data_IF_192873955361
#
_entry.id   IF_192873955361
#
_cell.length_a   1.000
_cell.length_b   1.000
_cell.length_c   1.000
_cell.angle_alpha   90.00
_cell.angle_beta   90.00
_cell.angle_gamma   90.00
#
_symmetry.space_group_name_H-M   'P 1'
#
loop_
_entity.id
_entity.type
_entity.pdbx_description
1 polymer ?
#
# COMPACT_ATOMS: atom_id res chain seq x y z
N UNK A 1 -23.99 -42.89 -26.97
CA UNK A 1 -22.81 -43.57 -26.45
C UNK A 1 -21.62 -42.38 -25.90
N UNK A 2 -21.80 -41.90 -24.42
CA UNK A 2 -20.52 -40.61 -24.07
C UNK A 2 -19.59 -41.96 -23.60
N UNK A 3 -17.91 -41.22 -23.84
CA UNK A 3 -17.42 -42.00 -23.94
C UNK A 3 -16.22 -40.84 -22.32
N UNK A 4 -16.48 -41.32 -21.26
CA UNK A 4 -16.43 -40.99 -19.91
C UNK A 4 -14.54 -41.35 -19.99
N UNK A 5 -13.78 -39.71 -20.09
CA UNK A 5 -12.50 -40.26 -19.88
C UNK A 5 -11.84 -40.26 -18.26
N UNK A 6 -11.26 -40.99 -18.09
CA UNK A 6 -10.73 -41.54 -16.88
C UNK A 6 -10.30 -40.55 -16.09
N UNK A 7 -11.17 -39.57 -14.66
CA UNK A 7 -10.86 -38.83 -13.75
C UNK A 7 -10.76 -39.66 -12.53
N UNK A 8 -10.18 -40.13 -11.63
CA UNK A 8 -9.86 -41.10 -11.07
C UNK A 8 -10.71 -40.87 -9.62
N UNK A 9 -10.95 -41.87 -9.11
CA UNK A 9 -11.80 -42.00 -8.00
C UNK A 9 -11.52 -41.04 -6.92
N UNK A 10 -11.77 -39.96 -6.89
CA UNK A 10 -12.11 -39.17 -5.44
C UNK A 10 -12.76 -39.88 -4.63
N UNK A 11 -12.33 -40.77 -3.89
CA UNK A 11 -12.79 -41.77 -2.73
C UNK A 11 -12.70 -40.46 -1.55
N UNK A 12 -14.04 -40.40 -1.24
CA UNK A 12 -13.90 -39.08 0.09
C UNK A 12 -14.43 -40.29 1.20
N UNK A 13 -13.12 -40.87 2.00
CA UNK A 13 -13.88 -41.69 3.08
C UNK A 13 -13.86 -41.05 4.10
N UNK A 14 -14.75 -40.93 4.84
CA UNK A 14 -14.75 -40.46 6.32
C UNK A 14 -14.08 -40.66 7.71
N UNK A 15 -12.76 -40.54 7.15
CA UNK A 15 -11.96 -40.78 8.48
C UNK A 15 -10.81 -39.58 8.53
N UNK A 16 -10.95 -38.64 8.89
CA UNK A 16 -9.46 -37.36 9.17
C UNK A 16 -8.54 -37.14 8.07
N UNK A 17 -9.23 -36.91 6.83
CA UNK A 17 -8.52 -36.74 5.49
C UNK A 17 -9.32 -35.36 5.25
N UNK A 18 -8.78 -33.87 5.47
CA UNK A 18 -8.88 -32.53 5.40
C UNK A 18 -7.67 -31.85 4.77
N UNK A 19 -6.52 -32.21 5.24
CA UNK A 19 -5.16 -31.67 5.42
C UNK A 19 -4.25 -32.20 4.02
N UNK A 20 -4.38 -33.18 3.66
CA UNK A 20 -3.55 -34.00 2.85
C UNK A 20 -3.75 -33.83 1.09
N UNK A 21 -2.47 -32.75 0.46
CA UNK A 21 -2.59 -32.81 -0.69
C UNK A 21 -1.58 -33.77 -1.52
N UNK A 22 -2.07 -34.49 -2.90
CA UNK A 22 -0.85 -35.06 -3.43
C UNK A 22 -0.51 -33.78 -4.40
N UNK A 23 1.58 -32.98 -4.31
CA UNK A 23 1.66 -32.74 -5.08
C UNK A 23 1.80 -32.72 -6.67
N UNK A 24 1.52 -31.91 -7.71
CA UNK A 24 1.47 -32.24 -9.12
C UNK A 24 3.24 -32.66 -9.50
N UNK A 25 3.82 -31.80 -8.85
CA UNK A 25 5.54 -32.43 -9.41
C UNK A 25 5.80 -33.05 -8.73
N UNK A 26 5.58 -33.36 -7.45
CA UNK A 26 6.72 -34.45 -6.90
C UNK A 26 6.13 -35.84 -6.52
N UNK A 27 4.45 -35.80 -6.90
CA UNK A 27 3.29 -36.88 -6.65
C UNK A 27 3.62 -37.52 -4.93
N UNK A 28 4.20 -36.66 -3.83
CA UNK A 28 3.97 -36.62 -2.62
C UNK A 28 3.12 -36.64 -2.24
N UNK A 29 2.76 -36.96 -0.66
CA UNK A 29 1.63 -36.39 -0.27
C UNK A 29 1.90 -35.53 1.09
N UNK A 30 1.61 -34.31 1.02
CA UNK A 30 1.93 -33.11 1.74
C UNK A 30 0.74 -32.72 2.85
N UNK A 31 0.84 -32.61 4.13
CA UNK A 31 0.29 -31.94 5.18
C UNK A 31 0.45 -30.72 4.58
N UNK A 32 -1.02 -29.87 4.24
CA UNK A 32 -0.81 -28.38 4.10
C UNK A 32 -1.19 -27.19 4.92
N UNK A 33 -1.10 -28.48 6.80
CA UNK A 33 -1.36 -27.58 7.42
C UNK A 33 0.16 -26.83 8.31
N UNK A 34 1.52 -27.62 7.59
CA UNK A 34 2.65 -27.64 7.16
C UNK A 34 3.54 -26.59 6.47
N UNK A 35 2.85 -26.17 5.28
CA UNK A 35 3.10 -25.53 4.19
C UNK A 35 2.96 -23.70 4.80
N UNK A 36 3.66 -23.11 5.25
CA UNK A 36 3.83 -21.67 5.68
C UNK A 36 3.90 -21.28 4.98
N UNK A 37 4.41 -21.22 3.98
CA UNK A 37 4.51 -20.40 2.50
C UNK A 37 3.17 -20.50 1.26
N UNK A 38 2.41 -19.18 1.40
CA UNK A 38 1.18 -19.96 0.08
C UNK A 38 1.72 -19.75 -1.09
N UNK A 39 3.31 -19.81 -1.51
CA UNK A 39 3.54 -20.15 -2.80
C UNK A 39 3.85 -21.38 -2.65
N UNK A 40 4.88 -22.05 -1.43
CA UNK A 40 4.62 -23.60 -1.61
C UNK A 40 3.08 -24.42 -2.00
N UNK A 41 1.66 -23.81 -1.52
CA UNK A 41 0.41 -24.20 -1.76
C UNK A 41 0.51 -24.28 -3.54
N UNK A 42 0.74 -23.32 -3.90
CA UNK A 42 0.75 -22.90 -5.83
C UNK A 42 1.24 -23.68 -6.17
N UNK A 43 2.30 -24.38 -5.94
CA UNK A 43 3.24 -24.95 -6.41
C UNK A 43 3.01 -26.36 -6.56
N UNK A 44 2.66 -26.97 -5.37
CA UNK A 44 1.90 -28.04 -4.89
C UNK A 44 0.49 -28.18 -5.44
N UNK A 45 -0.54 -27.53 -5.70
CA UNK A 45 -1.46 -28.00 -6.70
C UNK A 45 -1.22 -27.52 -8.32
N UNK A 46 0.25 -27.15 -8.79
CA UNK A 46 0.16 -26.43 -10.11
C UNK A 46 1.02 -27.05 -10.61
N UNK A 47 2.30 -27.42 -9.88
CA UNK A 47 3.67 -27.57 -10.04
C UNK A 47 4.28 -26.76 -10.76
N UNK A 48 4.18 -25.34 -11.36
CA UNK A 48 4.07 -24.01 -11.49
C UNK A 48 4.52 -22.92 -11.33
N UNK A 49 5.42 -22.06 -11.19
CA UNK A 49 5.62 -20.84 -10.43
C UNK A 49 3.99 -19.82 -10.88
N UNK A 50 3.38 -20.43 -11.82
CA UNK A 50 1.93 -19.70 -12.27
C UNK A 50 0.94 -20.54 -13.26
N UNK A 51 -0.33 -20.68 -12.49
CA UNK A 51 -1.44 -21.55 -12.57
C UNK A 51 -1.83 -20.93 -14.49
N UNK A 52 -2.07 -21.87 -15.52
CA UNK A 52 -3.04 -21.73 -16.23
C UNK A 52 -3.87 -21.89 -16.38
N UNK A 53 -4.91 -21.03 -17.27
CA UNK A 53 -6.00 -21.31 -17.05
C UNK A 53 -7.07 -22.58 -17.23
N UNK A 54 -6.20 -23.40 -18.44
CA UNK A 54 -6.96 -25.01 -18.03
C UNK A 54 -6.63 -25.44 -16.70
N UNK A 55 -5.89 -25.54 -15.83
CA UNK A 55 -5.63 -25.65 -14.47
C UNK A 55 -6.14 -25.00 -13.10
N UNK A 56 -6.47 -24.26 -13.93
CA UNK A 56 -7.76 -23.31 -12.43
C UNK A 56 -9.15 -23.95 -11.74
N UNK A 57 -9.67 -24.37 -12.58
CA UNK A 57 -10.72 -24.99 -12.05
C UNK A 57 -10.73 -26.02 -11.58
N UNK A 58 -9.52 -27.09 -11.35
CA UNK A 58 -8.91 -27.93 -10.67
C UNK A 58 -8.06 -27.92 -9.58
N UNK A 59 -7.39 -26.78 -9.52
CA UNK A 59 -7.31 -25.53 -8.38
C UNK A 59 -8.26 -25.26 -7.50
N UNK A 60 -9.31 -24.91 -7.68
CA UNK A 60 -10.63 -24.40 -6.76
C UNK A 60 -11.51 -25.70 -6.38
N UNK A 61 -11.88 -26.50 -7.09
CA UNK A 61 -12.15 -27.59 -6.44
C UNK A 61 -11.33 -28.32 -5.41
N UNK A 62 -10.13 -28.68 -5.55
CA UNK A 62 -9.10 -29.21 -4.84
C UNK A 62 -9.31 -28.42 -3.42
N UNK A 63 -9.18 -26.69 -3.95
CA UNK A 63 -8.84 -25.62 -2.43
C UNK A 63 -9.94 -25.36 -1.78
N UNK A 64 -11.47 -26.07 -2.43
CA UNK A 64 -12.48 -25.94 -1.82
C UNK A 64 -12.65 -27.14 -0.77
N UNK A 65 -12.27 -28.21 -1.93
CA UNK A 65 -11.99 -29.86 -0.58
C UNK A 65 -11.53 -29.50 0.98
N UNK A 66 -10.37 -28.65 0.37
CA UNK A 66 -9.85 -28.59 1.76
C UNK A 66 -9.39 -27.50 2.40
N UNK A 67 -10.59 -26.42 2.82
CA UNK A 67 -11.43 -25.45 2.91
C UNK A 67 -10.74 -25.30 4.76
N UNK A 68 -11.07 -26.26 5.63
CA UNK A 68 -11.08 -26.68 6.74
C UNK A 68 -9.64 -26.96 6.94
N UNK A 69 -8.86 -27.13 6.50
CA UNK A 69 -7.21 -26.86 6.86
C UNK A 69 -6.70 -25.99 6.44
N UNK A 70 -6.97 -24.70 5.49
CA UNK A 70 -6.38 -23.78 5.29
C UNK A 70 -6.80 -22.84 6.26
N UNK A 71 -5.95 -21.62 6.10
CA UNK A 71 -5.77 -20.33 6.73
C UNK A 71 -6.54 -19.23 6.02
N UNK A 72 -6.73 -18.19 6.48
CA UNK A 72 -7.08 -17.53 5.40
C UNK A 72 -5.91 -16.64 4.69
N UNK A 73 -4.84 -16.60 4.86
CA UNK A 73 -3.77 -16.31 4.35
C UNK A 73 -3.14 -17.26 3.29
N UNK A 74 -3.34 -18.34 3.38
CA UNK A 74 -3.42 -19.29 2.33
C UNK A 74 -4.42 -19.26 0.87
N UNK A 75 -5.91 -19.12 1.77
CA UNK A 75 -7.22 -18.93 0.57
C UNK A 75 -6.58 -17.54 0.31
N UNK A 76 -6.19 -16.48 0.71
CA UNK A 76 -5.91 -15.02 0.28
C UNK A 76 -4.95 -15.36 -1.31
N UNK A 77 -3.98 -16.16 -1.05
CA UNK A 77 -3.06 -16.07 -2.11
C UNK A 77 -3.50 -16.73 -3.46
N UNK A 78 -4.25 -18.14 -2.83
CA UNK A 78 -5.13 -18.74 -4.00
C UNK A 78 -5.59 -18.28 -4.79
N UNK A 79 -6.94 -16.98 -4.14
CA UNK A 79 -7.64 -15.97 -4.74
C UNK A 79 -7.01 -15.39 -5.66
N UNK A 80 -5.47 -14.60 -5.53
CA UNK A 80 -4.69 -13.38 -5.99
C UNK A 80 -3.99 -14.09 -7.10
N UNK A 81 -3.91 -15.55 -6.94
CA UNK A 81 -3.53 -16.11 -7.98
C UNK A 81 -4.16 -16.66 -8.96
N UNK A 82 -5.45 -17.47 -8.75
CA UNK A 82 -6.52 -17.24 -9.80
C UNK A 82 -6.62 -16.24 -10.39
N UNK A 83 -7.05 -14.99 -9.63
CA UNK A 83 -7.07 -13.79 -10.49
C UNK A 83 -5.79 -13.18 -11.35
N UNK A 84 -4.63 -13.54 -11.01
CA UNK A 84 -3.46 -13.02 -12.29
C UNK A 84 -3.89 -14.32 -13.33
N UNK A 85 -4.02 -15.57 -12.85
CA UNK A 85 -4.54 -16.41 -14.20
C UNK A 85 -5.90 -15.61 -15.01
N UNK A 86 -6.27 -15.27 -15.10
CA UNK A 86 -7.59 -14.47 -15.45
C UNK A 86 -8.80 -15.25 -15.31
N UNK A 87 -8.95 -16.35 -13.89
CA UNK A 87 -9.99 -17.12 -13.52
C UNK A 87 -10.98 -17.18 -13.10
N UNK A 88 -11.92 -15.76 -13.32
CA UNK A 88 -12.91 -14.80 -12.75
C UNK A 88 -13.64 -15.82 -11.90
N UNK A 89 -14.09 -16.63 -13.09
CA UNK A 89 -15.27 -17.66 -12.37
C UNK A 89 -15.00 -18.63 -10.93
N UNK A 90 -13.77 -19.03 -11.24
CA UNK A 90 -13.04 -19.83 -10.48
C UNK A 90 -12.34 -19.10 -8.78
N UNK A 91 -12.37 -17.51 -9.07
CA UNK A 91 -12.24 -16.83 -7.80
C UNK A 91 -13.61 -16.27 -7.12
N UNK A 92 -14.43 -16.60 -8.01
CA UNK A 92 -15.72 -16.15 -7.14
C UNK A 92 -16.04 -17.51 -6.72
N UNK A 93 -16.01 -18.50 -7.13
CA UNK A 93 -16.57 -20.15 -6.24
C UNK A 93 -15.46 -19.83 -5.08
N UNK A 94 -14.32 -19.68 -5.17
CA UNK A 94 -13.32 -20.26 -3.73
C UNK A 94 -14.24 -19.44 -2.80
N UNK A 95 -14.15 -17.65 -3.07
CA UNK A 95 -14.55 -17.29 -2.74
C UNK A 95 -15.53 -17.30 -1.59
N UNK A 96 -17.05 -17.99 -2.17
CA UNK A 96 -18.15 -17.92 -1.96
C UNK A 96 -17.89 -19.52 -0.63
N UNK A 97 -17.00 -20.04 -1.53
CA UNK A 97 -16.36 -21.15 -0.65
C UNK A 97 -15.70 -20.81 1.02
N UNK A 98 -14.89 -20.04 0.92
CA UNK A 98 -14.57 -19.33 2.27
C UNK A 98 -15.58 -18.79 2.87
N UNK A 99 -16.27 -17.86 2.05
CA UNK A 99 -17.45 -17.30 3.23
C UNK A 99 -18.45 -18.85 3.61
N UNK A 100 -18.94 -19.85 3.42
CA UNK A 100 -19.63 -20.53 3.52
C UNK A 100 -18.10 -21.48 5.16
N UNK A 101 -17.51 -21.33 4.47
CA UNK A 101 -16.41 -22.08 5.76
C UNK A 101 -16.30 -21.27 6.79
N UNK A 102 -16.26 -20.15 6.79
CA UNK A 102 -16.18 -19.18 7.83
C UNK A 102 -17.62 -18.85 8.80
N UNK A 103 -18.60 -19.07 8.38
CA UNK A 103 -19.64 -19.42 8.75
C UNK A 103 -20.55 -20.27 9.14
N UNK A 104 -19.48 -21.66 9.05
CA UNK A 104 -20.28 -23.10 9.60
C UNK A 104 -18.69 -23.03 10.47
N UNK A 105 -17.69 -22.52 10.89
CA UNK A 105 -16.80 -22.18 11.74
C UNK A 105 -15.80 -23.37 11.18
N UNK A 106 -15.57 -23.48 9.93
CA UNK A 106 -14.46 -24.53 9.34
C UNK A 106 -12.89 -24.58 9.68
N UNK A 107 -13.14 -22.65 9.27
CA UNK A 107 -11.91 -22.29 8.97
C UNK A 107 -11.21 -21.25 10.56
N UNK A 108 -9.82 -21.53 10.67
CA UNK A 108 -9.65 -21.14 12.04
C UNK A 108 -8.82 -19.55 11.81
N UNK A 109 -9.82 -18.43 12.64
CA UNK A 109 -10.33 -17.10 13.00
C UNK A 109 -8.63 -16.46 13.49
N UNK A 110 -7.56 -17.18 13.80
CA UNK A 110 -6.97 -17.07 14.60
C UNK A 110 -5.56 -16.35 13.70
N UNK A 111 -6.11 -16.35 12.82
CA UNK A 111 -4.69 -15.95 11.37
C UNK A 111 -5.03 -14.15 11.15
N UNK A 112 -4.91 -13.18 11.99
CA UNK A 112 -5.37 -11.84 11.67
C UNK A 112 -4.23 -11.45 10.34
N UNK A 113 -3.13 -11.83 10.53
CA UNK A 113 -2.04 -11.20 9.48
C UNK A 113 -2.82 -11.81 7.58
N UNK A 114 -3.46 -12.84 7.67
CA UNK A 114 -3.92 -13.54 6.67
C UNK A 114 -5.44 -13.36 6.32
N UNK A 115 -6.54 -12.60 7.37
CA UNK A 115 -7.24 -11.93 7.10
C UNK A 115 -6.99 -10.51 6.60
N UNK A 116 -6.30 -9.81 6.87
CA UNK A 116 -5.52 -8.59 6.37
C UNK A 116 -4.97 -8.76 4.79
N UNK A 117 -4.60 -10.00 4.60
CA UNK A 117 -4.27 -10.48 3.44
C UNK A 117 -5.26 -10.40 2.61
N UNK A 118 -6.31 -10.91 3.05
CA UNK A 118 -7.46 -11.88 2.83
C UNK A 118 -8.50 -10.56 2.00
N UNK A 119 -8.40 -9.80 3.33
CA UNK A 119 -9.64 -8.35 2.84
C UNK A 119 -8.64 -7.74 1.23
N UNK A 120 -7.30 -7.67 1.42
CA UNK A 120 -6.42 -6.95 0.19
C UNK A 120 -7.03 -7.60 -1.01
N UNK A 121 -6.79 -8.92 -0.84
CA UNK A 121 -7.43 -10.30 -2.09
C UNK A 121 -8.86 -9.37 -2.24
N UNK A 122 -9.73 -9.51 -1.45
CA UNK A 122 -11.35 -8.81 -1.57
C UNK A 122 -11.35 -7.63 -2.65
N UNK A 123 -10.27 -7.05 -2.00
CA UNK A 123 -10.67 -5.30 -3.25
C UNK A 123 -10.29 -5.55 -4.37
N UNK A 124 -9.06 -6.11 -4.55
CA UNK A 124 -8.31 -6.01 -6.09
C UNK A 124 -9.17 -7.33 -7.03
N UNK A 125 -9.83 -8.26 -6.17
CA UNK A 125 -9.54 -9.69 -7.02
C UNK A 125 -11.15 -9.75 -7.33
N UNK A 126 -12.12 -9.23 -6.86
CA UNK A 126 -13.02 -10.17 -6.77
C UNK A 126 -14.42 -9.45 -7.16
N UNK A 127 -15.52 -9.65 -8.01
CA UNK A 127 -16.81 -9.61 -8.51
C UNK A 127 -17.63 -8.47 -7.58
N UNK A 128 -17.98 -7.53 -8.19
CA UNK A 128 -18.84 -6.53 -7.43
C UNK A 128 -19.90 -6.93 -6.68
N UNK A 129 -20.69 -8.46 -6.83
CA UNK A 129 -21.52 -9.19 -6.00
C UNK A 129 -21.01 -9.44 -4.82
N UNK A 130 -19.89 -10.00 -4.30
CA UNK A 130 -18.93 -10.13 -3.05
C UNK A 130 -18.03 -8.81 -2.69
N UNK A 131 -18.22 -8.04 -3.31
CA UNK A 131 -17.74 -6.52 -2.52
C UNK A 131 -18.90 -6.34 -1.96
N UNK A 132 -20.41 -6.63 -2.34
CA UNK A 132 -21.58 -5.85 -1.96
C UNK A 132 -22.23 -6.48 -0.80
N UNK A 133 -21.05 -7.86 -0.48
CA UNK A 133 -21.28 -8.45 0.40
C UNK A 133 -20.79 -8.46 2.06
N UNK A 134 -21.76 -7.55 2.53
CA UNK A 134 -21.52 -6.89 3.76
C UNK A 134 -21.04 -7.90 5.19
N UNK A 135 -21.53 -9.23 4.97
CA UNK A 135 -21.87 -10.05 6.13
C UNK A 135 -20.13 -10.79 5.97
N UNK A 136 -19.81 -11.48 4.66
CA UNK A 136 -18.11 -11.75 4.49
C UNK A 136 -16.86 -10.69 5.14
N UNK A 137 -17.49 -9.56 4.59
CA UNK A 137 -16.43 -8.27 5.19
C UNK A 137 -16.33 -8.27 5.82
N UNK A 138 -17.20 -7.93 6.75
CA UNK A 138 -17.56 -7.89 8.74
C UNK A 138 -16.72 -9.04 9.09
N UNK A 139 -17.19 -9.97 8.57
CA UNK A 139 -16.49 -11.17 9.64
C UNK A 139 -15.06 -11.49 9.08
N UNK A 140 -14.38 -11.23 8.03
CA UNK A 140 -12.99 -11.45 7.67
C UNK A 140 -12.43 -10.36 8.73
N UNK A 141 -13.35 -8.83 8.49
CA UNK A 141 -12.71 -8.01 9.65
C UNK A 141 -12.53 -8.01 10.87
N UNK A 142 -13.68 -8.79 11.11
CA UNK A 142 -13.22 -9.36 12.73
C UNK A 142 -12.34 -9.45 12.89
N UNK A 143 -12.14 -11.11 12.33
CA UNK A 143 -10.66 -12.26 12.25
C UNK A 143 -9.43 -11.06 12.08
N UNK A 144 -9.05 -10.02 11.82
CA UNK A 144 -8.46 -9.13 10.54
C UNK A 144 -8.13 -8.12 12.35
N UNK A 145 -8.68 -7.78 12.85
CA UNK A 145 -9.02 -7.13 13.85
C UNK A 145 -8.48 -8.11 15.37
N UNK A 146 -9.38 -9.62 15.67
CA UNK A 146 -8.35 -10.07 16.30
C UNK A 146 -7.06 -10.58 16.85
N UNK A 147 -6.22 -9.92 17.27
CA UNK A 147 -4.80 -9.98 17.06
C UNK A 147 -3.86 -8.92 16.35
N UNK A 148 -4.73 -7.91 15.68
CA UNK A 148 -4.16 -6.46 14.95
C UNK A 148 -2.87 -6.44 16.00
N UNK A 149 -2.82 -6.75 16.96
CA UNK A 149 -1.34 -6.12 17.76
C UNK A 149 0.12 -6.59 17.30
N UNK A 150 -0.09 -7.93 17.14
CA UNK A 150 0.70 -8.97 16.87
C UNK A 150 0.97 -8.64 15.03
N UNK A 151 -0.40 -8.35 13.95
CA UNK A 151 0.30 -8.00 12.90
C UNK A 151 1.09 -6.96 12.52
N UNK A 152 2.44 -6.95 11.28
CA UNK A 152 2.72 -5.68 10.95
C UNK A 152 2.25 -4.84 10.37
N UNK A 153 2.35 -3.48 10.58
CA UNK A 153 1.57 -1.88 10.58
C UNK A 153 1.58 -2.19 8.97
N UNK A 154 2.21 -2.50 8.50
CA UNK A 154 2.47 -2.65 6.68
C UNK A 154 0.56 -3.56 6.19
N UNK A 155 0.80 -4.36 7.16
CA UNK A 155 -0.38 -5.23 6.42
C UNK A 155 -1.29 -4.59 6.66
N UNK A 156 -1.82 -3.90 8.24
CA UNK A 156 -2.86 -3.89 8.93
C UNK A 156 -3.33 -1.99 7.52
N UNK A 157 -2.20 -1.23 7.23
CA UNK A 157 -2.40 -0.04 6.27
C UNK A 157 -2.47 -0.53 5.17
N UNK A 158 -2.34 -2.25 4.49
CA UNK A 158 -2.62 -2.16 3.13
C UNK A 158 -4.07 -2.81 3.28
N UNK A 159 -4.33 -3.45 4.27
CA UNK A 159 -5.83 -3.97 4.11
C UNK A 159 -6.84 -2.55 4.39
N UNK A 160 -6.66 -1.84 5.09
CA UNK A 160 -7.18 -0.59 5.07
C UNK A 160 -7.28 0.39 4.17
N UNK A 161 -6.25 0.39 3.31
CA UNK A 161 -6.41 1.16 1.89
C UNK A 161 -7.30 0.42 1.13
N UNK A 162 -6.90 -1.14 1.11
CA UNK A 162 -8.24 -2.08 0.42
C UNK A 162 -9.37 -1.98 1.05
N UNK A 163 -10.11 -2.05 1.88
CA UNK A 163 -11.36 -1.31 2.57
C UNK A 163 -11.69 -0.02 1.81
N UNK A 164 -10.68 0.88 1.68
CA UNK A 164 -11.20 2.30 1.31
C UNK A 164 -11.24 2.04 -0.06
N UNK A 165 -10.34 1.49 -0.93
CA UNK A 165 -10.68 1.31 -2.45
C UNK A 165 -11.93 0.51 -2.86
N UNK A 166 -12.27 -0.52 -1.92
CA UNK A 166 -13.76 -0.94 -2.23
C UNK A 166 -15.17 -0.10 -1.65
N UNK A 167 -14.41 0.94 -0.98
CA UNK A 167 -15.87 1.88 -0.85
C UNK A 167 -16.58 0.97 0.65
N UNK A 168 -16.01 0.11 1.28
CA UNK A 168 -16.92 -0.70 2.34
C UNK A 168 -16.38 0.14 3.73
N UNK A 169 -15.25 0.96 3.68
CA UNK A 169 -14.43 1.17 5.00
C UNK A 169 -15.63 2.31 5.80
N UNK A 170 -16.29 2.57 5.21
CA UNK A 170 -17.27 4.11 5.81
C UNK A 170 -18.14 3.07 6.49
N UNK A 171 -18.31 1.97 6.53
CA UNK A 171 -19.43 0.70 6.88
C UNK A 171 -19.10 0.30 8.28
N UNK A 172 -17.72 0.43 8.71
CA UNK A 172 -16.86 0.05 9.73
C UNK A 172 -16.30 1.01 10.66
N UNK A 173 -16.81 1.99 9.98
CA UNK A 173 -16.00 3.57 10.97
C UNK A 173 -15.58 2.98 12.39
N UNK A 174 -16.51 2.81 13.50
CA UNK A 174 -15.82 2.15 14.42
C UNK A 174 -14.10 0.79 14.77
N UNK A 175 -14.65 -0.01 13.76
CA UNK A 175 -13.61 -0.62 14.03
C UNK A 175 -12.34 -0.15 13.30
N UNK A 176 -12.91 0.40 12.34
CA UNK A 176 -11.27 1.07 11.35
C UNK A 176 -10.53 2.32 12.47
N UNK A 177 -11.27 2.96 13.38
CA UNK A 177 -11.24 3.91 14.02
C UNK A 177 -10.22 3.56 15.14
N UNK A 178 -10.64 2.10 15.94
CA UNK A 178 -9.82 1.49 16.45
C UNK A 178 -8.62 0.73 16.43
N UNK A 179 -8.58 0.48 14.96
CA UNK A 179 -7.33 -0.48 13.99
C UNK A 179 -6.43 0.93 14.14
N UNK A 180 -6.85 2.43 13.62
CA UNK A 180 -5.92 3.57 13.61
C UNK A 180 -5.56 4.04 15.04
N UNK A 181 -6.34 3.63 16.01
CA UNK A 181 -5.76 4.18 17.21
C UNK A 181 -4.90 3.06 17.94
N UNK A 182 -4.77 2.25 17.62
CA UNK A 182 -3.69 0.36 18.05
C UNK A 182 -2.42 1.48 17.04
N UNK A 183 -2.51 1.49 15.56
CA UNK A 183 -1.76 1.99 14.70
C UNK A 183 -0.65 3.07 15.48
N UNK A 184 -1.43 4.05 16.04
CA UNK A 184 -1.46 5.48 16.60
C UNK A 184 -0.25 5.09 17.89
N UNK A 185 -0.71 4.07 18.81
CA UNK A 185 -0.13 3.77 20.16
C UNK A 185 1.12 3.02 19.67
N UNK A 186 1.07 2.37 18.77
CA UNK A 186 2.27 1.45 17.81
C UNK A 186 3.49 2.69 17.59
N UNK A 187 3.51 3.88 17.25
CA UNK A 187 4.32 4.63 16.74
C UNK A 187 5.07 5.33 18.02
N UNK A 188 4.26 5.20 19.52
CA UNK A 188 5.37 5.37 20.17
C UNK A 188 5.95 4.66 20.99
N UNK A 189 5.42 3.21 20.24
CA UNK A 189 6.34 1.87 20.77
C UNK A 189 7.53 1.54 19.83
N UNK A 190 7.91 2.63 19.14
CA UNK A 190 9.48 2.17 18.35
C UNK A 190 9.37 1.98 17.06
N UNK A 191 7.84 2.15 16.37
CA UNK A 191 7.84 1.45 14.97
C UNK A 191 8.85 1.61 13.84
N UNK A 192 8.62 1.39 13.14
CA UNK A 192 9.84 1.79 11.78
C UNK A 192 9.45 2.64 10.79
N UNK A 193 10.58 3.96 10.41
CA UNK A 193 10.23 4.54 9.44
C UNK A 193 9.66 4.74 8.31
N UNK A 194 9.75 3.66 8.05
CA UNK A 194 8.80 3.12 6.71
C UNK A 194 7.14 3.41 6.94
N UNK A 195 6.81 2.73 8.06
CA UNK A 195 5.46 2.15 8.51
C UNK A 195 4.80 3.75 8.97
N UNK A 196 5.70 5.24 9.59
CA UNK A 196 5.33 6.15 9.67
C UNK A 196 4.80 6.76 7.71
N UNK A 197 6.18 6.47 7.63
CA UNK A 197 5.11 7.23 5.72
C UNK A 197 4.08 6.64 5.21
N UNK A 198 3.92 5.23 5.88
CA UNK A 198 2.81 4.88 4.91
C UNK A 198 1.20 5.26 5.39
N UNK A 199 1.68 5.13 7.28
CA UNK A 199 0.62 5.85 8.01
C UNK A 199 0.02 7.07 7.75
N UNK A 200 1.11 8.21 7.51
CA UNK A 200 0.76 9.31 7.17
C UNK A 200 0.36 8.93 5.77
N UNK A 201 0.79 8.47 4.36
CA UNK A 201 0.19 8.22 3.34
C UNK A 201 -1.23 7.94 3.39
N UNK A 202 -1.82 6.90 3.94
CA UNK A 202 -3.16 6.53 4.36
C UNK A 202 -4.03 7.11 5.05
N UNK A 203 -3.23 8.26 6.41
CA UNK A 203 -4.11 9.18 6.44
C UNK A 203 -4.47 10.63 5.75
N UNK A 204 -3.47 10.84 4.96
CA UNK A 204 -3.73 11.28 3.91
C UNK A 204 -5.15 11.29 2.63
N UNK A 205 -4.82 9.55 3.08
CA UNK A 205 -5.96 9.64 1.86
C UNK A 205 -7.42 8.71 2.47
N UNK A 206 -7.31 8.36 3.75
CA UNK A 206 -8.37 8.71 4.37
C UNK A 206 -8.96 10.10 4.36
N UNK A 207 -8.64 11.11 4.99
CA UNK A 207 -8.69 12.61 5.06
C UNK A 207 -9.89 13.05 3.62
N UNK A 208 -9.32 12.45 2.30
CA UNK A 208 -9.99 12.82 1.27
C UNK A 208 -11.47 12.66 0.96
N UNK A 209 -11.73 11.17 1.85
CA UNK A 209 -12.93 10.43 1.61
C UNK A 209 -13.37 10.30 2.58
N UNK A 210 -13.25 10.29 3.70
CA UNK A 210 -13.94 10.95 5.05
C UNK A 210 -13.69 11.41 6.50
N UNK A 211 -13.31 11.93 7.00
CA UNK A 211 -12.58 13.14 7.94
C UNK A 211 -13.02 12.90 9.15
N UNK A 212 -13.94 11.83 9.38
CA UNK A 212 -14.00 11.36 10.84
C UNK A 212 -13.83 10.23 11.34
N UNK A 213 -12.86 9.61 10.78
CA UNK A 213 -11.84 8.26 11.11
C UNK A 213 -10.71 8.82 11.56
N UNK A 214 -10.26 9.87 11.18
CA UNK A 214 -8.91 9.72 11.63
C UNK A 214 -8.93 10.09 13.07
N UNK A 215 -7.93 9.14 13.86
CA UNK A 215 -7.57 9.53 15.10
C UNK A 215 -7.46 10.70 15.27
N UNK A 216 -7.20 11.95 16.25
CA UNK A 216 -6.49 12.91 16.62
C UNK A 216 -4.87 12.66 16.83
N UNK A 217 -5.07 11.94 17.98
CA UNK A 217 -3.88 11.41 18.38
C UNK A 217 -2.54 10.97 17.50
N UNK A 218 -3.25 10.10 15.99
CA UNK A 218 -2.51 9.52 15.41
C UNK A 218 -1.30 10.61 14.33
N UNK A 219 -2.15 11.92 14.32
CA UNK A 219 -1.54 12.91 13.60
C UNK A 219 -0.38 13.73 15.02
N UNK A 220 -0.69 13.49 15.88
CA UNK A 220 0.47 14.10 17.20
C UNK A 220 1.15 13.23 17.61
N UNK A 221 0.77 11.89 17.29
CA UNK A 221 2.17 10.96 17.43
C UNK A 221 2.92 10.51 16.60
N UNK A 222 2.62 10.61 15.27
CA UNK A 222 3.56 10.43 13.79
C UNK A 222 4.39 12.34 14.17
N UNK A 223 3.70 13.05 14.04
CA UNK A 223 4.46 14.42 14.38
C UNK A 223 5.71 14.11 15.81
N UNK A 224 5.17 13.69 17.01
CA UNK A 224 6.38 13.30 18.08
C UNK A 224 7.17 12.30 17.60
N UNK A 225 6.98 11.41 16.87
CA UNK A 225 7.59 10.53 16.47
C UNK A 225 8.92 10.79 14.98
N UNK A 226 8.22 12.13 14.32
CA UNK A 226 8.89 12.28 13.37
C UNK A 226 10.22 13.41 13.60
N UNK A 227 9.85 14.33 14.88
CA UNK A 227 10.39 15.19 15.61
C UNK A 227 11.52 14.54 16.44
N UNK A 228 11.35 13.28 16.88
CA UNK A 228 12.42 12.71 17.77
C UNK A 228 13.12 12.05 16.84
N UNK A 229 12.92 11.16 15.29
CA UNK A 229 13.64 10.52 14.75
C UNK A 229 14.19 10.96 13.05
N UNK A 230 14.00 12.16 13.29
CA UNK A 230 14.08 12.86 11.50
C UNK A 230 15.63 12.25 11.13
N UNK A 231 16.84 12.15 12.03
CA UNK A 231 17.91 11.81 11.45
C UNK A 231 17.67 10.43 11.50
N UNK A 232 16.86 9.38 11.87
CA UNK A 232 17.21 8.55 11.25
C UNK A 232 16.64 8.00 10.11
N UNK A 233 15.29 8.83 9.43
CA UNK A 233 15.12 8.98 8.12
C UNK A 233 15.87 8.56 6.88
N UNK A 234 15.70 7.66 6.00
CA UNK A 234 16.58 7.66 4.67
C UNK A 234 16.14 8.67 3.89
N UNK A 235 16.73 9.34 2.97
CA UNK A 235 16.47 10.63 1.92
C UNK A 235 14.66 10.36 1.35
N UNK A 236 14.65 8.95 1.28
CA UNK A 236 13.53 8.70 0.38
C UNK A 236 12.47 8.73 1.23
N UNK A 237 12.26 8.21 2.49
CA UNK A 237 11.48 8.53 3.52
C UNK A 237 10.93 9.88 4.02
N UNK A 238 12.38 10.60 4.30
CA UNK A 238 12.32 12.39 4.16
C UNK A 238 11.38 12.87 3.21
N UNK A 239 11.71 12.61 2.07
CA UNK A 239 10.73 13.68 0.70
C UNK A 239 9.44 13.03 1.06
N UNK A 240 8.53 11.47 1.22
CA UNK A 240 7.40 11.13 1.50
C UNK A 240 7.21 11.48 2.52
N UNK A 241 7.45 11.85 3.65
CA UNK A 241 7.12 12.46 5.11
C UNK A 241 6.57 13.88 4.44
N UNK A 242 7.80 14.92 3.71
CA UNK A 242 7.23 16.34 3.59
C UNK A 242 5.92 16.32 2.52
N UNK A 243 5.86 15.45 1.49
CA UNK A 243 4.76 15.24 0.87
C UNK A 243 3.97 14.95 1.63
N UNK A 244 3.85 13.84 2.64
CA UNK A 244 2.66 13.50 3.17
C UNK A 244 1.98 14.41 4.13
N UNK A 245 3.05 15.89 4.78
CA UNK A 245 2.75 16.41 5.51
C UNK A 245 2.03 18.31 4.42
N UNK A 246 2.49 17.87 3.48
CA UNK A 246 2.14 19.70 2.72
C UNK A 246 0.61 18.88 2.46
N UNK A 247 0.39 17.47 1.81
CA UNK A 247 -0.87 17.03 1.16
C UNK A 247 -1.66 16.92 2.41
N UNK A 248 -1.55 16.50 3.66
CA UNK A 248 -2.61 16.76 5.11
C UNK A 248 -3.15 18.42 5.25
N UNK A 249 -2.03 19.37 4.79
CA UNK A 249 -2.16 20.78 5.29
C UNK A 249 -3.36 21.15 4.01
N UNK A 250 -3.42 20.86 2.78
CA UNK A 250 -3.97 21.00 1.78
C UNK A 250 -5.59 19.82 1.83
N UNK A 251 -6.02 19.13 3.05
CA UNK A 251 -7.30 18.10 3.39
C UNK A 251 -7.88 18.29 4.79
N UNK A 252 -6.70 19.08 5.29
CA UNK A 252 -7.14 19.16 6.96
C UNK A 252 -6.72 20.71 7.48
N UNK A 253 -7.33 21.45 7.31
CA UNK A 253 -7.22 23.08 7.33
C UNK A 253 -6.70 22.97 8.50
N UNK A 254 -7.00 22.45 9.65
CA UNK A 254 -6.66 22.69 11.27
C UNK A 254 -5.40 22.06 11.60
N UNK A 255 -4.56 20.99 10.56
CA UNK A 255 -3.40 20.82 10.81
C UNK A 255 -2.56 21.33 10.27
N UNK A 256 -1.28 21.61 11.15
CA UNK A 256 -0.65 22.43 10.75
C UNK A 256 0.68 21.77 11.10
N UNK A 257 1.82 21.55 10.17
CA UNK A 257 3.07 21.33 10.75
C UNK A 257 4.04 22.38 11.31
N UNK A 258 4.32 21.95 12.65
CA UNK A 258 4.93 22.95 13.27
C UNK A 258 6.52 23.35 12.48
N UNK A 259 6.30 24.68 12.73
CA UNK A 259 8.22 25.60 12.65
C UNK A 259 9.61 24.20 13.24
N UNK A 260 9.14 23.68 13.79
CA UNK A 260 10.43 23.20 14.39
C UNK A 260 10.45 21.38 13.74
N UNK A 261 9.43 21.22 13.09
CA UNK A 261 8.97 19.62 11.93
C UNK A 261 9.91 19.62 10.67
N UNK A 262 9.11 21.53 9.98
CA UNK A 262 9.99 21.58 8.89
C UNK A 262 11.44 22.17 9.20
N UNK A 263 11.75 22.41 10.22
CA UNK A 263 13.33 22.92 10.40
C UNK A 263 14.16 21.81 10.29
N UNK A 264 13.75 20.67 11.08
CA UNK A 264 14.22 19.56 11.38
C UNK A 264 14.28 18.81 10.00
N UNK A 265 13.10 18.67 9.00
CA UNK A 265 13.03 18.07 8.02
C UNK A 265 13.30 18.55 6.70
N UNK A 266 14.03 20.19 6.81
CA UNK A 266 14.60 20.55 5.29
C UNK A 266 15.70 20.92 6.18
N UNK A 267 16.30 20.67 6.95
CA UNK A 267 18.22 20.39 7.47
C UNK A 267 18.08 19.28 6.90
N UNK A 268 17.55 18.23 7.46
CA UNK A 268 18.01 17.09 6.90
C UNK A 268 17.73 16.55 5.31
N UNK A 269 16.98 16.64 4.84
CA UNK A 269 16.55 16.83 3.14
C UNK A 269 18.22 17.37 2.65
N UNK A 270 18.63 18.97 2.73
CA UNK A 270 19.75 19.51 2.43
C UNK A 270 20.88 18.64 2.62
N UNK A 271 20.75 17.77 4.06
CA UNK A 271 21.65 17.42 4.34
C UNK A 271 22.40 16.22 3.73
N UNK A 272 20.80 15.27 3.02
CA UNK A 272 20.98 13.86 2.31
C UNK A 272 20.54 14.16 1.26
N UNK A 273 20.78 15.37 1.03
CA UNK A 273 20.07 15.41 -0.80
C UNK A 273 20.88 15.17 -2.24
N UNK A 274 21.67 14.40 -2.04
CA UNK A 274 22.60 14.06 -2.98
C UNK A 274 22.43 12.34 -3.25
N UNK A 275 21.72 12.08 -2.03
CA UNK A 275 21.01 10.69 -2.15
C UNK A 275 19.56 10.77 -2.91
N UNK A 276 18.74 11.88 -3.00
CA UNK A 276 17.85 11.47 -3.28
C UNK A 276 17.48 11.35 -5.08
N UNK A 277 16.87 10.69 -5.73
CA UNK A 277 16.52 10.26 -7.34
C UNK A 277 15.63 11.93 -7.41
N UNK A 278 15.94 11.98 -8.60
CA UNK A 278 15.28 13.68 -9.49
C UNK A 278 13.61 13.98 -8.64
N UNK A 279 12.85 12.86 -9.13
CA UNK A 279 11.45 13.32 -8.61
C UNK A 279 10.83 13.04 -7.03
N UNK A 280 11.60 12.46 -6.32
CA UNK A 280 11.51 12.17 -4.83
C UNK A 280 12.07 13.89 -4.46
N UNK A 281 13.16 14.42 -4.78
CA UNK A 281 13.73 15.34 -4.03
C UNK A 281 13.15 16.50 -5.02
N UNK A 282 12.71 16.56 -6.16
CA UNK A 282 10.85 17.80 -6.84
C UNK A 282 10.19 17.72 -5.49
N UNK A 283 9.67 16.94 -5.33
CA UNK A 283 8.52 16.42 -4.83
C UNK A 283 8.79 17.10 -3.35
N UNK A 284 9.78 16.75 -2.97
CA UNK A 284 10.48 17.11 -1.41
C UNK A 284 10.83 19.05 -1.43
N UNK A 285 11.39 19.49 -2.10
CA UNK A 285 11.17 20.92 -2.46
C UNK A 285 9.93 21.56 -2.38
N UNK A 286 8.93 20.83 -3.06
CA UNK A 286 7.71 21.41 -3.18
C UNK A 286 7.33 21.65 -2.33
N UNK A 287 6.72 20.15 -1.70
CA UNK A 287 6.01 19.84 -0.31
C UNK A 287 6.80 21.03 0.56
N UNK A 288 8.36 21.31 0.94
CA UNK A 288 8.22 21.80 1.78
C UNK A 288 8.11 23.35 1.58
N UNK A 289 8.32 23.69 0.39
CA UNK A 289 7.93 25.47 -0.13
C UNK A 289 6.45 26.11 0.20
N UNK A 290 5.55 24.28 -0.11
CA UNK A 290 4.21 24.71 -0.01
C UNK A 290 3.62 24.86 1.56
N UNK A 291 4.41 24.19 2.29
CA UNK A 291 4.13 24.03 3.98
C UNK A 291 3.71 25.33 4.60
N UNK A 292 2.25 25.46 5.19
CA UNK A 292 2.03 27.30 5.80
C UNK A 292 2.73 27.75 6.56
N UNK A 293 3.80 26.80 7.76
CA UNK A 293 4.94 27.61 8.23
C UNK A 293 6.47 27.59 7.62
N UNK A 294 6.75 27.34 6.56
CA UNK A 294 7.77 27.52 6.01
C UNK A 294 8.50 28.63 6.01
N UNK A 295 7.54 29.60 5.36
CA UNK A 295 8.25 31.48 5.26
C UNK A 295 9.02 31.76 7.03
N UNK A 296 8.18 31.17 8.19
CA UNK A 296 8.15 31.40 9.18
C UNK A 296 9.84 31.24 9.71
N UNK A 297 10.81 30.24 8.44
CA UNK A 297 12.16 29.67 8.57
C UNK A 297 13.31 30.62 8.19
N UNK A 298 12.35 31.72 7.55
CA UNK A 298 13.42 33.33 7.78
C UNK A 298 14.72 32.52 6.68
N UNK A 299 14.88 31.78 5.97
CA UNK A 299 16.27 31.26 5.39
C UNK A 299 15.87 30.78 4.03
N UNK A 300 15.59 31.83 3.14
CA UNK A 300 15.43 31.85 1.06
C UNK A 300 16.33 30.92 0.76
N UNK A 301 17.48 30.22 1.53
CA UNK A 301 18.78 29.49 0.77
C UNK A 301 18.78 28.62 1.32
N UNK A 302 18.12 28.12 2.26
CA UNK A 302 17.69 26.71 2.95
C UNK A 302 17.65 25.73 1.75
N UNK A 303 16.31 25.84 0.74
CA UNK A 303 16.45 24.63 -0.32
C UNK A 303 17.66 24.89 -1.27
N UNK A 304 18.18 25.67 -1.35
CA UNK A 304 19.49 25.96 -2.88
C UNK A 304 19.91 24.82 -2.95
N UNK A 305 20.60 23.80 -1.90
CA UNK A 305 21.20 22.79 -2.40
C UNK A 305 20.65 21.51 -3.55
N UNK A 306 19.35 21.88 -2.96
CA UNK A 306 18.75 20.48 -3.39
C UNK A 306 18.26 20.89 -4.39
N UNK A 307 17.23 22.13 -5.07
CA UNK A 307 16.90 22.52 -5.92
C UNK A 307 18.40 23.13 -7.29
N UNK A 308 19.52 23.28 -7.14
CA UNK A 308 20.80 23.02 -7.58
C UNK A 308 21.09 21.41 -7.93
N UNK A 309 20.78 20.28 -7.35
CA UNK A 309 20.88 19.05 -7.19
C UNK A 309 19.59 18.83 -8.26
N UNK A 310 18.12 18.92 -8.59
CA UNK A 310 17.58 18.95 -9.64
C UNK A 310 18.09 19.49 -10.77
N UNK A 311 18.40 20.80 -10.93
CA UNK A 311 18.61 21.71 -11.78
C UNK A 311 19.67 21.19 -12.45
N UNK A 312 20.50 21.00 -12.46
CA UNK A 312 21.86 19.80 -12.74
C UNK A 312 21.59 18.94 -14.01
N UNK A 313 20.61 18.34 -13.65
CA UNK A 313 19.94 17.02 -14.18
C UNK A 313 18.46 17.44 -14.60
N UNK A 314 18.55 18.62 -15.19
CA UNK A 314 17.07 18.92 -16.33
C UNK A 314 16.94 18.06 -17.18
N UNK A 315 18.02 18.04 -18.17
CA UNK A 315 17.95 16.80 -19.05
C UNK A 315 16.77 15.32 -18.75
N UNK A 316 17.04 14.93 -17.13
CA UNK A 316 16.79 13.77 -17.24
C UNK A 316 15.08 14.13 -16.66
N UNK A 317 14.44 15.40 -16.61
CA UNK A 317 12.78 15.41 -15.98
C UNK A 317 11.92 15.78 -17.30
N UNK A 318 10.88 15.34 -17.29
CA UNK A 318 10.06 15.73 -17.97
C UNK A 318 9.36 17.02 -18.22
N UNK A 319 8.47 17.25 -19.53
CA UNK A 319 7.94 19.15 -19.37
C UNK A 319 7.59 19.28 -18.04
N UNK A 320 6.36 18.77 -17.85
CA UNK A 320 5.84 18.89 -16.28
C UNK A 320 6.51 18.78 -15.05
N UNK A 321 7.83 18.60 -15.05
CA UNK A 321 9.09 18.49 -13.75
C UNK A 321 9.38 19.42 -14.04
N UNK A 322 10.02 20.00 -15.51
CA UNK A 322 10.50 21.62 -15.60
C UNK A 322 9.85 22.78 -14.66
N UNK A 323 8.34 22.71 -15.38
CA UNK A 323 7.35 23.64 -15.17
C UNK A 323 7.17 23.75 -13.80
N UNK A 324 6.97 22.54 -12.81
CA UNK A 324 7.32 22.43 -11.17
C UNK A 324 7.97 23.03 -10.60
N UNK A 325 9.97 22.79 -10.96
CA UNK A 325 10.95 23.49 -10.58
C UNK A 325 10.92 24.87 -11.25
N UNK A 326 10.04 25.35 -12.33
CA UNK A 326 10.36 27.01 -12.49
C UNK A 326 9.26 27.43 -11.00
N UNK A 327 8.20 27.14 -10.62
CA UNK A 327 7.47 27.17 -9.31
C UNK A 327 7.82 27.31 -8.60
N UNK A 328 8.86 26.60 -7.94
CA UNK A 328 9.97 26.17 -6.91
C UNK A 328 10.97 27.51 -6.99
N UNK A 329 11.43 27.89 -7.98
CA UNK A 329 12.44 28.57 -7.88
C UNK A 329 12.09 30.06 -7.44
N UNK A 330 11.00 30.39 -7.76
CA UNK A 330 10.43 31.78 -7.36
C UNK A 330 10.29 32.29 -5.59
N UNK A 331 10.42 30.98 -5.07
CA UNK A 331 10.50 31.03 -3.61
C UNK A 331 12.40 31.34 -3.41
N UNK A 332 12.84 30.56 -3.95
CA UNK A 332 14.64 30.56 -4.03
C UNK A 332 15.06 31.72 -4.96
N UNK A 333 15.40 32.81 -4.78
CA UNK A 333 15.95 33.71 -6.07
C UNK A 333 17.02 33.56 -6.12
N UNK A 334 18.16 32.78 -5.27
CA UNK A 334 19.43 32.56 -5.15
C UNK A 334 20.04 31.05 -6.23
N UNK A 335 18.79 30.69 -5.91
CA UNK A 335 18.81 29.01 -6.85
C UNK A 335 18.20 29.67 -8.50
N UNK A 336 17.08 30.42 -8.83
CA UNK A 336 16.94 31.13 -9.93
C UNK A 336 18.01 31.91 -10.41
N UNK A 337 18.90 32.45 -10.23
CA UNK A 337 19.85 33.30 -10.94
C UNK A 337 20.97 32.23 -11.28
N UNK A 338 20.99 30.55 -10.98
CA UNK A 338 22.08 29.80 -11.65
C UNK A 338 21.30 28.90 -12.12
N UNK A 339 19.99 28.42 -11.93
CA UNK A 339 19.04 27.31 -12.85
C UNK A 339 18.16 27.67 -13.84
N UNK A 340 17.83 29.30 -14.27
CA UNK A 340 16.88 29.70 -15.13
C UNK A 340 17.93 29.92 -16.44
N UNK A 341 18.88 30.39 -16.60
CA UNK A 341 19.84 29.89 -18.00
C UNK A 341 19.52 28.47 -17.93
N UNK A 342 19.64 27.45 -17.64
CA UNK A 342 19.73 25.97 -17.11
C UNK A 342 18.65 25.05 -18.07
N UNK A 343 17.13 26.24 -17.33
CA UNK A 343 15.83 25.75 -17.88
C UNK A 343 16.04 26.47 -19.49
N UNK A 344 16.45 27.41 -19.43
CA UNK A 344 16.09 28.44 -20.69
C UNK A 344 16.55 27.35 -22.10
N UNK A 345 17.99 27.22 -21.90
CA UNK A 345 18.69 26.29 -23.07
C UNK A 345 17.64 24.77 -22.87
N UNK A 346 17.57 24.43 -21.39
CA UNK A 346 16.99 22.86 -22.01
C UNK A 346 15.59 23.08 -22.84
N UNK A 347 14.91 24.14 -22.40
CA UNK A 347 13.17 24.22 -23.51
C UNK A 347 13.69 24.63 -24.53
N UNK A 348 14.69 25.14 -24.84
CA UNK A 348 15.09 25.80 -26.42
C UNK A 348 15.33 24.31 -26.92
N UNK A 349 16.56 23.38 -26.35
CA UNK A 349 16.66 22.08 -26.90
C UNK A 349 15.95 21.04 -27.10
N UNK A 350 14.67 21.05 -26.41
CA UNK A 350 13.47 20.31 -26.34
C UNK A 350 12.27 20.81 -26.75
N UNK A 351 12.20 22.40 -26.95
CA UNK A 351 10.50 22.60 -27.36
C UNK A 351 9.88 21.78 -27.96
N UNK A 352 10.15 20.36 -28.75
CA UNK A 352 9.39 19.31 -28.77
C UNK A 352 8.01 18.59 -28.16
N UNK A 353 9.00 18.46 -27.33
CA UNK A 353 8.62 18.04 -25.99
C UNK A 353 7.49 18.74 -25.13
N UNK A 354 7.70 20.16 -25.32
CA UNK A 354 6.43 21.27 -24.40
C UNK A 354 5.41 21.11 -25.80
N UNK A 355 3.98 21.41 -24.89
CA UNK A 355 3.27 21.56 -25.38
C UNK A 355 2.75 23.00 -25.66
N UNK A 356 2.08 23.85 -26.29
CA UNK A 356 2.07 25.15 -26.46
C UNK A 356 1.71 25.30 -24.76
N UNK A 357 0.96 24.50 -24.44
CA UNK A 357 0.50 25.52 -22.77
C UNK A 357 1.30 25.43 -22.07
N UNK A 358 2.62 24.38 -22.05
CA UNK A 358 3.37 24.10 -21.27
C UNK A 358 4.63 25.65 -21.60
N UNK A 359 4.72 25.79 -22.75
CA UNK A 359 5.82 26.84 -23.10
C UNK A 359 5.21 28.28 -23.00
N UNK A 360 3.59 28.61 -22.85
CA UNK A 360 3.24 29.72 -22.46
C UNK A 360 3.25 29.58 -20.86
N UNK A 361 3.61 28.57 -19.99
CA UNK A 361 4.01 29.15 -18.63
C UNK A 361 4.99 29.15 -18.44
N UNK A 362 6.10 28.92 -18.87
CA UNK A 362 7.53 29.23 -18.55
C UNK A 362 7.88 30.30 -19.28
#
# INVERSE_FOLDING_TARGET
MLRLRRFGPLLVSNLRRGSFIRGVANQESIDVTTLRDPTEILECFTGLDRPTPSTCSSITLRALALLPAFTLGQCATLLLALHKAGAEAEVRDLAEGVAEGLFHVELSTDDSEGAWRYLEALSFSLPESLKEDESLTHMILGCACEGAEDAPVATICQGLISLLRAGVLSRHVPLVVEQLELLADRLQGGANPTEVCRLLAFAVKVQRVRQELLPGRLLDNAMTYITARTQQFAAKQLASIVVALWRLEEVLPEFSASVEIIDRLSAEIVWKYSQLRLTPALNAIEGLASLRHFPALDDPHRLRPVIVHVAKRLHALGPQQVLRLTRVLKWCPSAGALCEPLIAWHVECHRVEFTEDELREL
#
